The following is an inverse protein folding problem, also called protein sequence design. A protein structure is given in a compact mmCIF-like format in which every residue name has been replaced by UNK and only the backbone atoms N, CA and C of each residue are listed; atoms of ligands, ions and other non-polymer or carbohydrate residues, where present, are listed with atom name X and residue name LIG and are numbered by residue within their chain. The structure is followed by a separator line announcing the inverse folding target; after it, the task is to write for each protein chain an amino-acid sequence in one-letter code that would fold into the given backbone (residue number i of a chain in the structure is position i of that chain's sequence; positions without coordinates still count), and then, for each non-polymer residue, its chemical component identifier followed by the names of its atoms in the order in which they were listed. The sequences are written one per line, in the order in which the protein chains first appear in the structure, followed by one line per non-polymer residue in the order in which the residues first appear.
data_IF_395345352668
#
_entry.id   IF_395345352668
#
_cell.length_a   1.000
_cell.length_b   1.000
_cell.length_c   1.000
_cell.angle_alpha   90.00
_cell.angle_beta   90.00
_cell.angle_gamma   90.00
#
_symmetry.space_group_name_H-M   'P 1'
#
loop_
_entity.id
_entity.type
_entity.pdbx_description
1 polymer ?
#
# COMPACT_ATOMS: atom_id res chain seq x y z
N UNK A 1 -9.53 -16.76 -35.45
CA UNK A 1 -8.74 -17.78 -33.79
C UNK A 1 -8.19 -16.29 -33.44
N UNK A 2 -7.97 -15.93 -31.96
CA UNK A 2 -7.63 -14.88 -31.34
C UNK A 2 -6.45 -15.23 -31.12
N UNK A 3 -5.39 -13.97 -31.22
CA UNK A 3 -4.26 -14.57 -30.84
C UNK A 3 -4.11 -14.65 -29.45
N UNK A 4 -2.45 -15.72 -29.13
CA UNK A 4 -2.37 -16.17 -27.82
C UNK A 4 -2.29 -14.96 -27.12
N UNK A 5 -2.42 -15.27 -25.66
CA UNK A 5 -2.83 -14.26 -24.58
C UNK A 5 -1.37 -14.68 -24.13
N UNK A 6 -0.20 -13.46 -24.29
CA UNK A 6 0.88 -13.05 -23.56
C UNK A 6 0.70 -12.46 -22.17
N UNK A 7 1.28 -12.90 -21.01
CA UNK A 7 1.17 -12.44 -19.91
C UNK A 7 2.90 -11.90 -19.12
N UNK A 8 2.74 -11.00 -18.79
CA UNK A 8 4.41 -10.27 -18.57
C UNK A 8 3.78 -9.79 -16.61
N UNK A 9 4.58 -10.59 -16.13
CA UNK A 9 4.41 -10.11 -14.66
C UNK A 9 5.43 -8.76 -14.11
N UNK A 10 5.16 -7.52 -13.78
CA UNK A 10 6.20 -6.40 -13.52
C UNK A 10 6.38 -6.14 -12.27
N UNK A 11 7.63 -6.45 -11.14
CA UNK A 11 7.67 -5.75 -10.03
C UNK A 11 7.65 -4.85 -9.61
N UNK A 12 6.84 -3.52 -8.97
CA UNK A 12 6.67 -2.38 -8.54
C UNK A 12 7.12 -2.65 -7.06
N UNK A 13 7.99 -1.26 -7.14
CA UNK A 13 8.13 -0.99 -5.26
C UNK A 13 7.27 0.13 -5.35
N UNK A 14 7.00 0.45 -3.75
CA UNK A 14 6.35 1.32 -3.61
C UNK A 14 7.22 2.87 -3.58
N UNK A 15 7.07 3.98 -3.38
CA UNK A 15 7.47 4.74 -3.05
C UNK A 15 7.65 5.33 -1.50
N UNK A 16 8.93 5.72 -1.15
CA UNK A 16 8.39 5.79 0.89
C UNK A 16 7.33 6.15 1.04
N UNK A 17 6.55 7.15 0.83
CA UNK A 17 4.94 7.63 1.55
C UNK A 17 4.20 6.54 1.40
N UNK A 18 4.02 5.63 0.13
CA UNK A 18 3.52 4.51 0.04
C UNK A 18 3.79 3.17 0.91
N UNK A 19 4.55 3.59 0.88
CA UNK A 19 5.79 1.94 2.05
C UNK A 19 5.20 2.66 3.47
N UNK A 20 6.13 3.90 3.59
CA UNK A 20 5.24 4.07 4.87
C UNK A 20 3.12 4.27 5.49
N UNK A 21 2.81 4.64 4.60
CA UNK A 21 1.29 4.29 4.57
C UNK A 21 0.98 2.86 4.89
N UNK A 22 2.00 2.13 4.25
CA UNK A 22 1.43 0.70 4.12
C UNK A 22 2.16 -0.05 5.28
N UNK A 23 2.76 0.39 5.86
CA UNK A 23 3.44 -0.35 6.77
C UNK A 23 2.99 -0.29 8.23
N UNK A 24 2.23 1.44 8.13
CA UNK A 24 1.75 1.74 9.13
C UNK A 24 0.15 0.96 9.25
N UNK A 25 -0.43 0.37 8.32
CA UNK A 25 -1.95 0.08 8.19
C UNK A 25 -1.53 -1.67 8.39
N UNK A 26 -0.10 -1.95 7.94
CA UNK A 26 -0.25 -3.46 8.26
C UNK A 26 -0.10 -3.43 9.62
N UNK A 27 0.93 -2.59 10.42
CA UNK A 27 1.26 -2.88 12.03
C UNK A 27 0.06 -3.07 12.50
N UNK A 28 -1.01 -1.50 12.42
CA UNK A 28 -2.58 -1.75 13.15
C UNK A 28 -3.20 -3.02 13.05
N UNK A 29 -3.19 -3.19 11.88
CA UNK A 29 -3.97 -4.87 11.07
C UNK A 29 -3.24 -5.95 11.85
N UNK A 30 -1.99 -6.32 12.36
CA UNK A 30 -1.32 -7.29 13.10
C UNK A 30 -1.94 -7.23 14.08
N UNK A 31 -1.30 -5.62 15.03
CA UNK A 31 -1.93 -5.85 16.27
C UNK A 31 -3.66 -6.03 16.66
N UNK A 32 -4.20 -5.30 15.74
CA UNK A 32 -5.84 -6.20 15.98
C UNK A 32 -6.27 -7.41 15.66
N UNK A 33 -5.20 -7.96 14.95
CA UNK A 33 -5.18 -9.42 14.40
C UNK A 33 -4.84 -10.48 15.51
N UNK A 34 -3.77 -10.11 16.26
CA UNK A 34 -2.82 -10.27 17.31
C UNK A 34 -3.91 -10.38 18.77
N UNK A 35 -4.25 -9.33 18.75
CA UNK A 35 -6.07 -9.52 19.68
C UNK A 35 -7.25 -10.34 19.54
N UNK A 36 -7.12 -10.58 18.43
CA UNK A 36 -8.48 -11.53 18.34
C UNK A 36 -7.94 -12.70 18.49
N UNK A 37 -6.98 -13.19 18.00
CA UNK A 37 -6.15 -14.42 18.08
C UNK A 37 -6.14 -15.01 19.51
N UNK A 38 -5.55 -14.01 20.82
CA UNK A 38 -5.44 -13.82 21.97
C UNK A 38 -6.91 -13.76 22.94
N UNK A 39 -7.87 -13.66 21.94
CA UNK A 39 -9.27 -13.76 22.58
C UNK A 39 -9.91 -15.19 21.92
N UNK A 40 -9.63 -15.79 20.92
CA UNK A 40 -9.55 -16.83 20.71
C UNK A 40 -11.34 -16.64 19.77
N UNK A 41 -11.58 -15.45 19.06
CA UNK A 41 -12.61 -14.56 18.58
C UNK A 41 -12.38 -14.36 17.15
N UNK A 42 -11.17 -14.80 16.05
CA UNK A 42 -11.18 -15.18 14.78
C UNK A 42 -11.86 -15.17 13.97
N UNK A 43 -12.61 -16.29 14.28
CA UNK A 43 -13.84 -16.92 13.62
C UNK A 43 -15.32 -15.57 13.45
N UNK A 44 -15.22 -15.31 14.81
CA UNK A 44 -16.41 -14.49 15.17
C UNK A 44 -16.05 -13.32 14.33
N UNK A 45 -14.69 -13.10 14.26
CA UNK A 45 -14.96 -11.38 13.73
C UNK A 45 -14.34 -11.90 12.02
N UNK A 46 -14.55 -12.63 11.90
CA UNK A 46 -13.84 -12.37 10.43
C UNK A 46 -14.48 -11.67 9.25
N UNK A 47 -15.31 -11.06 9.28
CA UNK A 47 -15.71 -10.06 8.13
C UNK A 47 -14.98 -8.54 8.32
N UNK A 48 -14.52 -8.79 10.25
CA UNK A 48 -13.07 -7.89 9.99
C UNK A 48 -11.89 -7.72 9.69
N UNK A 49 -11.78 -9.26 9.73
CA UNK A 49 -10.38 -10.03 9.47
C UNK A 49 -10.30 -9.51 7.84
N UNK A 50 -11.06 -10.22 7.03
CA UNK A 50 -11.25 -9.79 5.70
C UNK A 50 -11.01 -8.23 5.33
N UNK A 51 -12.08 -7.47 5.85
CA UNK A 51 -11.83 -6.02 5.92
C UNK A 51 -10.60 -5.51 5.70
N UNK A 52 -9.74 -6.22 6.91
CA UNK A 52 -8.65 -5.81 7.14
C UNK A 52 -7.62 -5.87 6.24
N UNK A 53 -7.92 -6.86 5.51
CA UNK A 53 -6.73 -7.84 4.15
C UNK A 53 -7.22 -7.03 3.16
N UNK A 54 -8.63 -6.61 3.22
CA UNK A 54 -8.78 -5.98 1.88
C UNK A 54 -8.54 -4.72 1.52
N UNK A 55 -8.07 -4.08 2.97
CA UNK A 55 -7.90 -2.81 2.74
C UNK A 55 -6.02 -2.92 2.56
N UNK A 56 -5.45 -3.74 3.17
CA UNK A 56 -3.88 -3.93 3.06
C UNK A 56 -3.69 -3.82 1.26
N UNK A 57 -4.93 -4.86 0.64
CA UNK A 57 -4.50 -4.93 -0.99
C UNK A 57 -4.85 -3.72 -1.37
N UNK A 58 -6.08 -3.03 -1.22
CA UNK A 58 -6.50 -1.64 -1.87
C UNK A 58 -4.78 -0.32 -1.88
N UNK A 59 -4.39 -0.29 -0.62
CA UNK A 59 -2.60 0.11 -0.31
C UNK A 59 -2.14 0.20 -1.18
N UNK A 60 -1.76 -1.35 -1.84
CA UNK A 60 -0.84 -1.88 -2.98
C UNK A 60 -1.30 -1.07 -4.39
N UNK A 61 -2.72 -0.87 -4.24
CA UNK A 61 -2.70 0.12 -5.54
C UNK A 61 -3.32 1.17 -5.78
N UNK A 62 -3.73 2.03 -4.31
CA UNK A 62 -3.50 3.38 -3.91
C UNK A 62 -4.17 3.71 -2.75
N UNK A 63 -3.41 4.63 -1.67
CA UNK A 63 -3.98 4.87 -0.45
C UNK A 63 -5.55 5.26 -0.58
N UNK A 64 -5.91 6.01 -1.49
CA UNK A 64 -6.95 7.03 -1.65
C UNK A 64 -8.42 5.70 -1.09
N UNK A 65 -8.00 4.67 -1.73
CA UNK A 65 -8.99 3.66 -1.96
C UNK A 65 -8.88 3.05 -0.40
N UNK A 66 -8.06 3.24 0.14
CA UNK A 66 -8.61 3.13 1.77
C UNK A 66 -8.66 3.98 2.42
N UNK A 67 -8.58 5.59 2.24
CA UNK A 67 -9.25 6.23 2.93
C UNK A 67 -10.52 6.99 2.35
N UNK A 68 -11.05 6.47 1.37
CA UNK A 68 -12.18 6.77 0.68
C UNK A 68 -13.41 6.45 1.04
N UNK A 69 -12.79 5.00 2.00
CA UNK A 69 -13.94 4.20 2.63
C UNK A 69 -14.05 4.68 4.16
N UNK A 70 -12.92 5.10 4.46
CA UNK A 70 -12.83 5.18 6.04
C UNK A 70 -13.99 5.95 6.69
N UNK A 71 -14.91 6.57 5.96
CA UNK A 71 -16.25 7.22 7.00
C UNK A 71 -16.70 6.13 8.09
N UNK A 72 -16.32 5.05 7.95
CA UNK A 72 -16.86 3.85 8.86
C UNK A 72 -15.74 3.43 10.12
N UNK A 73 -14.19 3.84 9.79
CA UNK A 73 -13.70 3.78 10.59
C UNK A 73 -12.12 4.74 10.82
N UNK A 74 -12.50 5.39 12.26
CA UNK A 74 -11.50 6.11 12.78
C UNK A 74 -10.44 6.11 12.59
N UNK A 75 -10.08 5.18 13.18
CA UNK A 75 -8.45 4.44 13.17
C UNK A 75 -7.65 4.46 11.71
N UNK A 76 -8.59 4.53 10.70
CA UNK A 76 -8.18 4.33 9.31
C UNK A 76 -7.85 6.59 9.00
N UNK A 77 -8.60 7.16 9.31
CA UNK A 77 -8.90 8.39 9.11
C UNK A 77 -7.29 9.30 9.74
N UNK A 78 -7.02 8.07 11.06
CA UNK A 78 -5.41 8.94 11.66
C UNK A 78 -4.75 8.60 11.05
N UNK A 79 -4.21 7.24 10.49
CA UNK A 79 -3.58 7.07 9.80
C UNK A 79 -3.28 7.75 8.30
N UNK A 80 -4.26 7.98 7.57
CA UNK A 80 -4.70 8.38 6.80
C UNK A 80 -4.53 9.81 6.34
N UNK A 81 -5.15 10.83 7.35
CA UNK A 81 -4.85 12.08 7.75
C UNK A 81 -3.35 12.91 7.49
N UNK A 82 -2.05 12.46 7.57
CA UNK A 82 -0.96 12.61 7.53
C UNK A 82 -0.65 13.20 6.08
N UNK A 83 -0.59 11.50 5.35
CA UNK A 83 -0.87 11.45 3.70
C UNK A 83 -1.63 12.49 2.89
N UNK A 84 -3.02 12.64 3.29
CA UNK A 84 -3.62 13.01 2.66
C UNK A 84 -3.47 14.46 2.43
N UNK A 85 -3.44 15.11 3.83
CA UNK A 85 -2.55 16.36 3.68
C UNK A 85 -1.08 16.56 2.80
N UNK A 86 -0.25 15.22 2.92
CA UNK A 86 1.21 15.45 2.51
C UNK A 86 1.00 15.73 0.77
N UNK A 87 0.11 14.10 0.35
CA UNK A 87 -0.40 14.04 -1.09
C UNK A 87 -0.63 15.12 -1.65
N UNK A 88 -1.75 16.20 -0.76
CA UNK A 88 -2.34 17.32 -1.64
C UNK A 88 -1.30 18.48 -1.84
N UNK A 89 0.15 18.44 -0.99
CA UNK A 89 0.88 19.72 -1.67
C UNK A 89 1.82 18.39 -2.79
N UNK A 90 2.01 17.24 -2.57
CA UNK A 90 2.86 16.73 -4.30
C UNK A 90 2.21 17.23 -5.37
N UNK A 91 1.01 17.08 -5.38
CA UNK A 91 0.72 17.34 -6.85
C UNK A 91 0.71 18.86 -7.13
N UNK A 92 1.26 19.21 -6.69
CA UNK A 92 1.57 20.96 -7.38
C UNK A 92 3.14 20.80 -7.92
N UNK A 93 4.40 19.70 -7.45
CA UNK A 93 5.42 19.64 -8.79
C UNK A 93 6.60 18.56 -8.31
N UNK A 94 6.52 17.68 -8.95
CA UNK A 94 7.53 17.22 -9.85
C UNK A 94 7.66 16.10 -10.98
N UNK A 95 8.28 16.39 -11.93
CA UNK A 95 8.22 15.73 -13.48
C UNK A 95 9.48 14.40 -12.78
N UNK A 96 8.86 13.37 -13.40
CA UNK A 96 9.68 12.11 -13.35
C UNK A 96 10.91 11.73 -14.21
N UNK A 97 12.11 12.70 -13.37
CA UNK A 97 13.55 12.60 -13.76
C UNK A 97 13.79 11.21 -14.35
N UNK A 98 13.88 11.08 -15.68
CA UNK A 98 14.16 9.71 -16.76
C UNK A 98 15.34 9.47 -16.30
N UNK A 99 15.60 8.11 -15.46
CA UNK A 99 17.04 7.36 -15.33
C UNK A 99 17.25 6.45 -16.10
N UNK A 100 17.96 7.46 -17.63
CA UNK A 100 18.74 6.49 -18.65
C UNK A 100 19.53 5.69 -17.64
N UNK A 101 19.80 4.38 -17.20
CA UNK A 101 20.84 3.50 -16.85
C UNK A 101 21.92 2.92 -17.86
N UNK A 102 22.46 3.77 -18.89
CA UNK A 102 24.30 3.36 -19.60
C UNK A 102 25.21 3.61 -18.81
N UNK A 103 26.15 2.54 -18.25
CA UNK A 103 27.39 2.61 -18.84
C UNK A 103 27.85 1.61 -17.84
N UNK A 104 28.86 0.33 -18.89
CA UNK A 104 29.86 -0.32 -18.31
C UNK A 104 31.05 0.28 -18.47
N UNK A 105 31.96 0.35 -16.87
CA UNK A 105 33.58 0.14 -17.01
C UNK A 105 34.16 -0.30 -15.63
N UNK A 106 34.48 -1.50 -16.30
CA UNK A 106 35.17 -2.39 -14.70
C UNK A 106 37.01 -1.93 -15.13
N UNK A 107 37.08 -0.92 -14.12
CA UNK A 107 38.84 -1.25 -14.14
C UNK A 107 39.50 -2.54 -14.38
N UNK A 108 40.44 -2.27 -15.62
CA UNK A 108 41.51 -3.30 -15.86
C UNK A 108 42.88 -2.30 -14.89
N UNK A 109 43.32 -3.35 -14.27
CA UNK A 109 44.88 -3.15 -13.75
C UNK A 109 44.91 -4.09 -12.45
#
# INVERSE_FOLDING_TARGET
LLPPKETNVEWLLFTEEERDFYDALRTQSKTRFDAFVAEGKVLNNYATVLTMLLQMRQACNHPYLVLSRADTQADLRSIGSVLLKRWQHTADGHEPTSGSGEARAGPSS
#
